data_IF_081613491572
#
_entry.id   IF_081613491572
#
_cell.length_a   1.000
_cell.length_b   1.000
_cell.length_c   1.000
_cell.angle_alpha   90.00
_cell.angle_beta   90.00
_cell.angle_gamma   90.00
#
_symmetry.space_group_name_H-M   'P 1'
#
loop_
_entity.id
_entity.type
_entity.pdbx_description
1 polymer ?
#
# COMPACT_ATOMS: atom_id res chain seq x y z
N UNK A 1 7.27 6.67 -20.77
CA UNK A 1 6.29 6.48 -20.09
C UNK A 1 6.34 6.19 -18.64
N UNK A 2 6.29 7.14 -17.45
CA UNK A 2 6.56 6.63 -16.32
C UNK A 2 5.35 5.40 -15.60
N UNK A 3 5.97 4.49 -15.50
CA UNK A 3 5.45 3.15 -14.19
C UNK A 3 4.89 3.23 -12.91
N UNK A 4 3.98 3.43 -12.55
CA UNK A 4 2.96 3.34 -11.18
C UNK A 4 3.23 1.58 -10.62
N UNK A 5 3.64 1.10 -10.05
CA UNK A 5 2.99 0.03 -9.30
C UNK A 5 2.12 0.16 -7.93
N UNK A 6 1.86 -0.93 -8.17
CA UNK A 6 0.62 -0.54 -7.07
C UNK A 6 0.79 -2.27 -6.29
N UNK A 7 0.84 -2.07 -4.31
CA UNK A 7 1.03 -3.21 -3.74
C UNK A 7 0.21 -3.40 -2.74
N UNK A 8 -0.87 -4.60 -2.74
CA UNK A 8 -2.05 -4.90 -2.36
C UNK A 8 -1.74 -6.32 -1.47
N UNK A 9 -1.36 -5.84 0.02
CA UNK A 9 -1.06 -7.12 0.87
C UNK A 9 -2.78 -7.72 0.95
N UNK A 10 -3.18 -9.50 1.15
CA UNK A 10 -4.22 -9.94 0.88
C UNK A 10 -4.17 -11.27 1.93
N UNK A 11 -4.92 -11.47 3.40
CA UNK A 11 -4.76 -12.39 3.71
C UNK A 11 -6.59 -12.90 4.68
N UNK A 12 -7.11 -13.51 4.04
CA UNK A 12 -8.22 -14.01 3.90
C UNK A 12 -9.22 -12.87 3.68
N UNK A 13 -9.43 -12.20 2.36
CA UNK A 13 -9.88 -11.38 1.76
C UNK A 13 -10.69 -11.41 0.72
N UNK A 14 -11.20 -13.25 0.56
CA UNK A 14 -12.01 -13.56 -0.47
C UNK A 14 -13.37 -12.57 -1.40
N UNK A 15 -14.25 -11.46 -0.16
CA UNK A 15 -14.99 -11.25 -0.16
C UNK A 15 -15.23 -9.92 -1.09
N UNK A 16 -13.59 -9.05 -0.94
CA UNK A 16 -13.41 -8.24 -1.25
C UNK A 16 -12.08 -7.63 -2.24
N UNK A 17 -11.49 -9.18 -2.77
CA UNK A 17 -10.20 -9.34 -3.74
C UNK A 17 -10.91 -8.37 -5.24
N UNK A 18 -11.93 -9.23 -5.51
CA UNK A 18 -12.31 -8.62 -7.06
C UNK A 18 -13.17 -7.30 -6.71
N UNK A 19 -13.89 -7.29 -5.39
CA UNK A 19 -14.10 -5.51 -5.61
C UNK A 19 -12.47 -4.61 -5.84
N UNK A 20 -11.62 -5.07 -4.76
CA UNK A 20 -10.81 -4.05 -4.60
C UNK A 20 -10.42 -4.00 -6.03
N UNK A 21 -9.62 -4.83 -6.67
CA UNK A 21 -9.08 -5.21 -8.23
C UNK A 21 -9.63 -4.15 -8.70
N UNK A 22 -11.13 -4.32 -9.27
CA UNK A 22 -11.97 -3.30 -9.99
C UNK A 22 -12.16 -1.57 -9.62
N UNK A 23 -11.89 -1.57 -8.25
CA UNK A 23 -11.98 -0.42 -7.79
C UNK A 23 -10.23 0.52 -8.35
N UNK A 24 -9.35 -0.38 -7.71
CA UNK A 24 -8.11 0.50 -7.77
C UNK A 24 -7.91 0.14 -10.04
N UNK A 25 -7.98 -1.19 -10.19
CA UNK A 25 -7.74 -0.87 -11.95
C UNK A 25 -8.80 0.68 -12.51
N UNK A 26 -10.00 0.68 -12.18
CA UNK A 26 -10.61 1.64 -12.67
C UNK A 26 -9.96 3.17 -12.64
N UNK A 27 -9.62 3.45 -11.22
CA UNK A 27 -8.99 4.56 -10.88
C UNK A 27 -7.07 4.55 -12.34
N UNK A 28 -6.91 3.65 -11.86
CA UNK A 28 -5.44 3.53 -12.98
C UNK A 28 -5.55 3.88 -14.43
N UNK A 29 -7.11 3.24 -15.00
CA UNK A 29 -6.93 3.27 -16.15
C UNK A 29 -7.70 4.96 -16.46
N UNK A 30 -7.68 5.90 -15.81
CA UNK A 30 -8.26 6.87 -16.14
C UNK A 30 -6.81 7.72 -16.16
N UNK A 31 -5.82 7.52 -15.51
CA UNK A 31 -4.22 7.83 -15.94
C UNK A 31 -3.62 6.88 -16.66
N UNK A 32 -4.13 6.29 -17.63
CA UNK A 32 -3.20 5.34 -18.79
C UNK A 32 -3.22 6.52 -19.91
N UNK A 33 -3.04 7.29 -20.21
CA UNK A 33 -2.73 8.31 -21.30
C UNK A 33 -1.14 8.52 -20.62
N UNK A 34 -1.18 8.68 -19.58
CA UNK A 34 0.43 9.75 -19.01
C UNK A 34 1.26 8.53 -18.77
N UNK A 35 0.13 7.15 -17.35
CA UNK A 35 1.46 6.06 -16.96
C UNK A 35 0.94 4.83 -17.20
N UNK A 36 2.21 4.19 -17.62
CA UNK A 36 1.83 2.24 -17.19
C UNK A 36 1.57 2.03 -15.98
N UNK A 37 0.89 0.78 -15.90
CA UNK A 37 0.97 0.57 -13.90
C UNK A 37 1.02 -1.36 -14.40
N UNK A 38 1.66 -1.93 -13.33
CA UNK A 38 1.19 -2.88 -12.35
C UNK A 38 0.72 -2.81 -11.52
N UNK A 39 0.07 -4.08 -11.14
CA UNK A 39 -0.78 -4.38 -9.64
C UNK A 39 -0.13 -5.86 -9.19
N UNK A 40 0.49 -5.59 -7.98
CA UNK A 40 1.03 -6.37 -7.20
C UNK A 40 0.67 -7.22 -6.23
N UNK A 41 -0.61 -8.44 -5.83
CA UNK A 41 -1.32 -9.08 -5.33
C UNK A 41 -0.48 -9.94 -4.01
N UNK A 42 -0.07 -9.56 -2.84
CA UNK A 42 0.55 -10.38 -1.92
C UNK A 42 -0.50 -11.72 -1.37
N UNK A 43 -0.28 -12.65 -1.49
CA UNK A 43 -1.13 -13.67 -0.71
C UNK A 43 -1.03 -13.80 0.09
N UNK A 44 -0.81 -13.48 1.39
CA UNK A 44 -0.14 -14.06 2.68
C UNK A 44 -0.65 -14.82 3.34
N UNK A 45 -0.76 -16.28 2.53
CA UNK A 45 -1.01 -17.95 2.99
C UNK A 45 -2.74 -17.24 3.44
N UNK A 46 -3.53 -16.90 2.51
CA UNK A 46 -4.81 -17.16 2.98
C UNK A 46 -5.14 -18.69 2.73
N UNK A 47 -6.36 -19.00 3.98
CA UNK A 47 -7.05 -20.16 3.62
C UNK A 47 -8.16 -20.28 3.06
N UNK A 48 -8.69 -19.16 2.82
CA UNK A 48 -10.10 -19.02 1.99
C UNK A 48 -9.77 -18.69 0.30
N UNK A 49 -10.87 -18.76 -0.18
CA UNK A 49 -10.99 -18.70 -1.85
C UNK A 49 -10.05 -17.55 -2.22
N UNK A 50 -9.29 -16.56 -1.74
CA UNK A 50 -8.61 -15.27 -1.67
C UNK A 50 -7.53 -15.83 -2.88
N UNK A 51 -6.57 -17.01 -3.08
CA UNK A 51 -5.91 -17.09 -4.09
C UNK A 51 -6.30 -17.31 -5.34
N UNK A 52 -7.69 -17.69 -5.11
CA UNK A 52 -8.43 -18.71 -6.54
C UNK A 52 -8.87 -17.62 -7.43
N UNK A 53 -9.57 -16.61 -6.40
CA UNK A 53 -9.73 -15.40 -6.67
C UNK A 53 -8.60 -14.47 -7.44
N UNK A 54 -7.95 -14.38 -7.07
CA UNK A 54 -6.01 -13.58 -7.44
C UNK A 54 -6.03 -13.82 -8.68
N UNK A 55 -5.19 -15.35 -8.93
CA UNK A 55 -5.17 -15.79 -10.04
C UNK A 55 -6.22 -16.22 -11.14
N UNK A 56 -7.57 -16.22 -11.30
CA UNK A 56 -8.31 -15.62 -11.80
C UNK A 56 -8.34 -14.39 -12.42
N UNK A 57 -8.39 -13.04 -11.41
CA UNK A 57 -7.65 -11.92 -11.73
C UNK A 57 -6.53 -11.98 -12.83
N UNK A 58 -5.42 -12.36 -12.35
CA UNK A 58 -3.73 -12.60 -13.13
C UNK A 58 -4.36 -12.95 -14.94
N UNK A 59 -5.15 -13.72 -14.87
CA UNK A 59 -5.02 -15.19 -16.11
C UNK A 59 -5.64 -14.02 -16.92
N UNK A 60 -6.81 -12.40 -16.80
CA UNK A 60 -7.50 -11.85 -17.15
C UNK A 60 -6.93 -10.33 -17.42
N UNK A 61 -5.45 -10.28 -16.51
CA UNK A 61 -4.99 -8.71 -17.02
C UNK A 61 -4.00 -8.72 -16.81
N UNK A 62 -3.03 -8.91 -17.79
CA UNK A 62 -1.05 -8.93 -17.66
C UNK A 62 -0.94 -8.45 -16.61
N UNK A 63 -1.31 -6.89 -16.71
CA UNK A 63 -0.51 -6.06 -15.93
C UNK A 63 -0.68 -6.66 -14.16
N UNK A 64 -1.31 -7.51 -14.28
CA UNK A 64 -1.48 -8.27 -12.39
C UNK A 64 -0.37 -9.42 -12.54
N UNK A 65 -0.01 -9.38 -11.10
CA UNK A 65 0.97 -10.05 -10.68
C UNK A 65 0.77 -10.80 -9.22
N UNK A 66 1.32 -11.49 -8.83
CA UNK A 66 0.51 -12.73 -7.94
C UNK A 66 2.05 -12.73 -6.84
N UNK A 67 2.05 -12.89 -5.61
CA UNK A 67 2.98 -13.27 -4.93
C UNK A 67 2.05 -14.13 -3.99
N UNK A 68 2.27 -15.45 -3.92
CA UNK A 68 1.61 -16.25 -2.47
C UNK A 68 2.70 -16.70 -2.24
N UNK A 69 2.40 -16.54 -0.40
CA UNK A 69 3.07 -17.46 0.29
C UNK A 69 2.80 -18.37 1.16
N UNK A 70 3.75 -19.42 1.44
CA UNK A 70 3.10 -21.04 1.67
C UNK A 70 2.31 -20.85 3.42
N UNK A 71 2.72 -20.14 3.91
CA UNK A 71 1.75 -20.07 4.91
C UNK A 71 1.56 -18.41 5.56
N UNK A 72 0.79 -17.90 6.26
CA UNK A 72 0.82 -16.19 7.21
C UNK A 72 2.33 -16.01 7.62
N UNK A 73 3.01 -15.33 6.78
CA UNK A 73 4.23 -14.21 7.70
C UNK A 73 4.02 -12.92 8.28
N UNK A 74 2.91 -12.47 8.08
CA UNK A 74 2.44 -11.12 8.33
C UNK A 74 2.40 -10.00 7.32
N UNK A 75 1.53 -8.89 7.52
CA UNK A 75 1.23 -7.45 6.75
C UNK A 75 2.86 -7.11 6.07
N UNK A 76 3.93 -7.19 7.56
CA UNK A 76 4.86 -6.59 7.02
C UNK A 76 5.88 -7.46 6.00
N UNK A 77 5.63 -8.64 6.08
CA UNK A 77 6.74 -9.49 5.25
C UNK A 77 6.33 -9.59 3.98
N UNK A 78 4.67 -9.39 3.79
CA UNK A 78 4.33 -8.96 2.55
C UNK A 78 3.91 -7.79 1.74
N UNK A 79 4.07 -6.65 2.57
CA UNK A 79 4.70 -5.80 1.70
C UNK A 79 5.72 -5.39 0.79
N UNK A 80 7.07 -6.16 2.54
CA UNK A 80 8.08 -6.30 1.48
C UNK A 80 8.46 -7.30 0.34
N UNK A 81 8.06 -8.28 0.30
CA UNK A 81 7.86 -8.89 -0.40
C UNK A 81 7.22 -8.19 -2.29
N UNK A 82 6.14 -7.33 -2.08
CA UNK A 82 5.68 -6.67 -3.17
C UNK A 82 6.59 -5.52 -3.29
N UNK A 83 7.35 -4.64 -2.20
CA UNK A 83 8.27 -3.97 -2.72
C UNK A 83 9.09 -4.38 -3.72
N UNK A 84 9.87 -5.46 -3.11
CA UNK A 84 10.95 -6.45 -4.07
C UNK A 84 10.80 -6.21 -5.16
N UNK A 85 9.62 -6.66 -6.00
CA UNK A 85 8.95 -7.02 -6.84
C UNK A 85 8.45 -6.06 -7.75
N UNK A 86 8.28 -4.82 -7.28
CA UNK A 86 7.53 -3.75 -8.52
C UNK A 86 8.67 -3.55 -9.15
N UNK A 87 8.23 -2.97 -10.19
CA UNK A 87 9.16 -2.26 -11.05
C UNK A 87 8.97 -1.03 -11.80
N UNK A 88 8.30 -0.55 -11.48
CA UNK A 88 7.32 1.10 -11.18
C UNK A 88 8.57 2.16 -10.84
N UNK A 89 8.11 3.34 -11.54
CA UNK A 89 9.11 4.43 -11.16
C UNK A 89 8.83 5.34 -9.82
N UNK A 90 7.40 4.91 -9.38
CA UNK A 90 6.69 5.31 -8.60
C UNK A 90 5.63 4.11 -7.73
N UNK A 91 5.80 3.57 -6.67
CA UNK A 91 4.80 2.79 -5.86
C UNK A 91 4.11 2.73 -4.94
N UNK A 92 2.53 2.88 -5.42
CA UNK A 92 1.31 2.63 -4.24
C UNK A 92 1.62 1.91 -3.30
N UNK A 93 1.05 1.98 -2.29
CA UNK A 93 0.70 0.45 -1.03
C UNK A 93 -0.39 1.15 -0.62
N UNK A 94 -1.17 -0.09 -0.28
CA UNK A 94 -2.59 0.43 -0.05
C UNK A 94 -3.27 -1.46 0.40
N UNK A 95 -3.94 -0.81 1.59
CA UNK A 95 -4.51 -2.27 2.49
C UNK A 95 -5.84 -2.86 1.12
N UNK A 96 -6.36 -3.91 1.04
CA UNK A 96 -7.32 -4.66 0.29
C UNK A 96 -8.67 -3.83 0.97
N UNK A 97 -8.84 -4.27 2.26
CA UNK A 97 -9.80 -3.42 2.80
C UNK A 97 -11.04 -1.96 2.09
N UNK A 98 -10.16 -1.58 1.40
CA UNK A 98 -11.07 -0.06 0.52
C UNK A 98 -11.37 1.15 1.86
N UNK A 99 -10.78 0.97 2.69
CA UNK A 99 -10.98 2.01 3.51
C UNK A 99 -9.91 3.24 3.24
N UNK A 100 -8.60 2.65 2.35
CA UNK A 100 -8.15 4.10 1.62
C UNK A 100 -8.63 3.94 0.12
N UNK A 101 -8.37 4.88 -0.35
CA UNK A 101 -9.46 4.96 -1.38
C UNK A 101 -8.93 5.38 -2.92
N UNK A 102 -8.69 4.36 -3.69
CA UNK A 102 -7.91 4.67 -4.61
C UNK A 102 -8.17 6.27 -5.46
N UNK A 103 -8.95 6.52 -5.53
CA UNK A 103 -9.16 7.78 -6.05
C UNK A 103 -8.15 8.61 -5.91
N UNK A 104 -7.65 8.86 -4.78
CA UNK A 104 -6.43 9.89 -4.45
C UNK A 104 -4.86 9.54 -4.84
N UNK A 105 -5.30 8.52 -5.75
CA UNK A 105 -3.94 8.05 -6.55
C UNK A 105 -3.59 9.08 -7.68
N UNK A 106 -4.33 9.82 -8.03
CA UNK A 106 -3.73 11.29 -9.08
C UNK A 106 -3.23 12.32 -8.27
N UNK A 107 -3.95 12.77 -7.02
CA UNK A 107 -3.30 13.50 -6.30
C UNK A 107 -2.12 13.30 -5.70
N UNK A 108 -2.16 11.80 -4.95
CA UNK A 108 -0.67 11.64 -4.93
C UNK A 108 0.30 11.36 -6.19
N UNK A 109 0.02 11.26 -7.24
CA UNK A 109 0.80 11.28 -8.41
C UNK A 109 1.54 12.68 -8.43
N UNK A 110 0.28 13.78 -8.70
CA UNK A 110 0.88 14.69 -8.84
C UNK A 110 2.01 15.25 -7.68
N UNK A 111 1.32 15.17 -6.29
CA UNK A 111 2.66 15.63 -5.48
C UNK A 111 3.96 14.97 -5.50
N UNK A 112 3.97 13.61 -6.26
CA UNK A 112 5.20 12.85 -6.36
C UNK A 112 5.71 13.85 -7.72
N UNK A 113 5.14 14.28 -8.79
CA UNK A 113 5.98 14.57 -9.87
C UNK A 113 6.52 15.87 -9.63
N UNK A 114 5.66 16.78 -8.07
CA UNK A 114 5.99 18.06 -8.10
C UNK A 114 7.29 17.80 -6.70
N UNK A 115 7.89 16.71 -6.82
CA UNK A 115 9.03 16.23 -6.42
C UNK A 115 9.04 16.11 -4.78
N UNK A 116 8.08 15.29 -4.49
CA UNK A 116 7.99 14.60 -3.27
C UNK A 116 8.26 13.17 -3.44
N UNK A 117 9.16 12.87 -2.74
CA UNK A 117 9.44 11.51 -2.31
C UNK A 117 9.13 10.49 -1.93
N UNK A 118 8.01 10.90 -0.52
CA UNK A 118 7.03 10.18 -0.07
C UNK A 118 5.98 10.82 0.30
N UNK A 119 4.83 10.13 -0.13
CA UNK A 119 3.43 10.86 -0.21
C UNK A 119 2.21 10.18 0.52
N UNK A 120 1.93 10.42 1.23
CA UNK A 120 1.27 9.23 2.17
C UNK A 120 -0.45 9.84 2.57
N UNK A 121 -1.22 9.00 2.68
CA UNK A 121 -2.88 9.73 2.71
C UNK A 121 -2.65 9.82 4.67
N UNK A 122 -3.63 10.92 4.81
CA UNK A 122 -3.76 11.38 6.64
C UNK A 122 -5.07 11.04 6.33
N UNK A 123 -5.66 10.18 7.70
CA UNK A 123 -6.80 10.55 7.97
C UNK A 123 -7.60 11.31 8.61
N UNK A 124 -8.64 12.37 7.92
CA UNK A 124 -8.96 14.08 8.56
C UNK A 124 -9.83 13.33 10.13
N UNK A 125 -10.55 12.39 10.21
CA UNK A 125 -11.54 11.79 11.63
C UNK A 125 -11.32 10.60 11.48
N UNK A 126 -10.87 9.86 12.94
CA UNK A 126 -11.57 8.59 13.14
C UNK A 126 -12.95 8.34 13.93
N UNK A 127 -13.90 7.78 12.93
CA UNK A 127 -14.94 8.26 13.75
C UNK A 127 -15.17 6.80 14.42
N UNK A 128 -15.86 7.00 16.03
CA UNK A 128 -15.35 6.26 16.86
C UNK A 128 -15.09 5.85 17.91
N UNK A 129 -13.69 6.60 18.10
CA UNK A 129 -12.76 6.11 19.07
C UNK A 129 -13.03 7.67 20.29
N UNK A 130 -13.07 6.66 21.53
CA UNK A 130 -13.20 7.23 22.70
C UNK A 130 -12.28 8.37 23.27
N UNK A 131 -12.50 9.66 23.49
CA UNK A 131 -11.85 10.68 23.65
C UNK A 131 -10.56 10.26 24.77
N UNK A 132 -11.01 9.30 25.65
CA UNK A 132 -9.42 8.84 26.20
C UNK A 132 -8.14 8.23 25.52
N UNK A 133 -8.62 7.30 24.32
CA UNK A 133 -7.87 6.69 23.47
C UNK A 133 -7.55 7.95 22.67
N UNK A 134 -8.03 8.76 22.32
CA UNK A 134 -7.62 10.09 21.85
C UNK A 134 -6.19 10.79 22.35
N UNK A 135 -6.74 10.95 23.84
CA UNK A 135 -5.54 11.31 24.90
C UNK A 135 -4.26 10.75 24.81
N UNK A 136 -4.88 9.30 25.14
CA UNK A 136 -3.56 8.56 25.25
C UNK A 136 -2.55 8.75 24.10
N UNK A 137 -3.25 8.21 22.98
CA UNK A 137 -2.58 8.10 21.95
C UNK A 137 -1.69 9.89 21.25
N UNK A 138 -2.08 11.08 21.73
CA UNK A 138 -1.50 11.86 21.73
C UNK A 138 -0.62 12.07 22.56
N UNK A 139 -0.74 11.99 24.09
CA UNK A 139 0.70 11.63 24.51
C UNK A 139 1.84 11.08 24.37
N UNK A 140 1.63 9.26 23.76
CA UNK A 140 2.42 8.83 23.19
C UNK A 140 3.31 8.94 22.43
N UNK A 141 2.67 9.77 21.25
CA UNK A 141 3.27 10.24 20.02
C UNK A 141 4.11 11.50 20.29
N UNK A 142 3.91 12.19 21.57
CA UNK A 142 4.80 13.16 21.77
C UNK A 142 5.67 13.23 22.89
N UNK A 143 5.49 12.19 23.40
CA UNK A 143 6.88 11.16 24.00
C UNK A 143 7.66 10.76 23.06
N UNK A 144 7.61 10.40 22.06
CA UNK A 144 8.02 9.71 20.98
C UNK A 144 8.43 10.64 20.19
N UNK A 145 8.36 11.71 19.61
CA UNK A 145 8.42 12.88 18.89
C UNK A 145 9.53 13.58 20.16
N UNK A 146 9.48 13.44 21.26
CA UNK A 146 10.76 13.94 22.21
C UNK A 146 11.63 13.39 21.92
N UNK A 147 11.88 12.01 22.30
CA UNK A 147 12.78 10.97 21.65
C UNK A 147 13.30 10.05 20.61
N UNK A 148 12.61 11.13 19.44
CA UNK A 148 13.26 10.74 18.19
C UNK A 148 14.13 12.22 17.42
N UNK A 149 15.35 12.33 16.65
CA UNK A 149 15.19 13.02 15.97
C UNK A 149 14.82 13.23 15.24
N UNK A 150 13.85 12.38 14.55
CA UNK A 150 12.96 12.48 13.26
C UNK A 150 11.54 12.88 13.63
N UNK A 151 10.64 13.81 13.07
CA UNK A 151 9.23 13.86 13.32
C UNK A 151 8.67 12.96 12.78
N UNK A 152 7.88 12.22 13.38
CA UNK A 152 7.15 11.03 13.31
C UNK A 152 5.83 11.44 12.89
N UNK A 153 5.38 11.37 11.66
CA UNK A 153 3.45 11.94 11.56
C UNK A 153 2.46 11.24 12.24
N UNK A 154 1.82 11.58 12.66
CA UNK A 154 0.78 11.16 13.76
C UNK A 154 -0.23 10.71 12.26
N UNK A 155 -0.88 9.82 12.68
CA UNK A 155 -2.05 8.73 12.08
C UNK A 155 -1.73 8.85 10.13
N UNK A 156 -0.70 8.31 10.51
CA UNK A 156 -0.68 7.68 8.84
C UNK A 156 -0.70 6.49 8.88
N UNK A 157 -1.49 6.05 7.99
CA UNK A 157 -1.73 4.24 8.01
C UNK A 157 -0.53 3.80 6.68
N UNK A 158 -0.56 3.09 6.12
CA UNK A 158 0.10 2.30 4.56
C UNK A 158 -0.10 2.48 3.82
N UNK A 159 -1.46 3.16 3.71
CA UNK A 159 -1.13 3.88 2.02
C UNK A 159 -0.83 5.30 2.32
N UNK A 160 0.02 5.00 1.33
CA UNK A 160 1.16 5.79 0.69
C UNK A 160 2.10 5.64 -1.11
N UNK A 161 2.35 6.91 -1.28
CA UNK A 161 2.92 6.07 -2.84
C UNK A 161 4.46 6.89 -2.14
N UNK A 162 5.84 6.39 -2.97
CA UNK A 162 7.34 6.34 -2.51
C UNK A 162 8.02 5.94 -3.84
N UNK A 163 8.41 7.01 -3.92
CA UNK A 163 9.53 7.11 -5.23
C UNK A 163 10.59 5.74 -4.98
N UNK A 164 10.81 5.42 -6.46
CA UNK A 164 11.80 3.85 -6.74
C UNK A 164 12.68 4.32 -5.59
N UNK A 165 13.68 5.39 -5.87
CA UNK A 165 14.86 5.53 -5.27
C UNK A 165 14.82 5.40 -3.55
N UNK A 166 13.69 5.85 -2.73
CA UNK A 166 13.22 5.33 -1.67
C UNK A 166 12.95 3.93 -1.55
N UNK A 167 12.42 3.05 -2.62
CA UNK A 167 11.98 2.11 -2.22
C UNK A 167 13.49 0.90 -3.20
N UNK A 168 14.71 1.35 -3.96
CA UNK A 168 15.45 1.10 -3.66
C UNK A 168 16.29 1.07 -2.06
N UNK A 169 16.50 1.86 -1.72
CA UNK A 169 16.95 1.84 -0.33
C UNK A 169 16.65 1.15 0.67
N UNK A 170 15.04 0.92 0.51
CA UNK A 170 14.42 -0.32 1.63
C UNK A 170 14.86 -1.22 1.25
N UNK A 171 14.40 -2.28 -0.06
CA UNK A 171 15.02 -3.59 -0.65
C UNK A 171 16.30 -3.16 -0.22
N UNK A 172 17.24 -2.61 0.02
CA UNK A 172 18.86 -2.84 -0.19
C UNK A 172 19.05 -3.31 1.59
N UNK A 173 17.77 -2.78 2.38
CA UNK A 173 18.03 -2.96 4.24
C UNK A 173 18.18 -4.13 4.71
N UNK A 174 19.17 -5.09 5.65
CA UNK A 174 19.26 -6.12 6.04
C UNK A 174 18.44 -6.30 7.04
N UNK A 175 17.48 -5.88 7.74
CA UNK A 175 16.62 -5.40 8.38
C UNK A 175 15.57 -6.18 8.04
N UNK A 176 15.29 -7.74 8.52
CA UNK A 176 13.71 -8.37 8.46
C UNK A 176 12.77 -7.91 9.29
N UNK A 177 13.50 -7.17 10.44
CA UNK A 177 11.70 -6.82 11.72
C UNK A 177 11.66 -5.12 11.33
N UNK A 178 11.17 -4.71 10.43
CA UNK A 178 10.70 -3.10 9.99
C UNK A 178 9.08 -2.93 10.03
#
# INVERSE_FOLDING_TARGET
>A
MKKISVVIPMYCEEEVADICYKRVVSNLKKLSDRYSYELIFINDGSKDDTLDILKKIASNDDNVKIISFSRNFGHQAAVIAGIRNVTGDAVIIMDADLQDPPELFEGMIEKWENGYDVVYGKRKTRSGESLFKLLTARMFYNTLNKLSEIEIPKDTGDFRLVDRKVIDVIATLPEHNK
#
